data_IF_301576312603
#
_entry.id   IF_301576312603
#
_cell.length_a   1.000
_cell.length_b   1.000
_cell.length_c   1.000
_cell.angle_alpha   90.00
_cell.angle_beta   90.00
_cell.angle_gamma   90.00
#
_symmetry.space_group_name_H-M   'P 1'
#
loop_
_entity.id
_entity.type
_entity.pdbx_description
1 polymer ?
#
# COMPACT_ATOMS: atom_id res chain seq x y z
N UNK A 1 70.18 19.29 28.39
CA UNK A 1 69.51 17.83 28.50
C UNK A 1 68.10 18.35 28.72
N UNK A 2 67.00 18.23 27.71
CA UNK A 2 65.27 18.77 28.19
C UNK A 2 64.80 17.74 27.23
N UNK A 3 64.07 16.81 27.20
CA UNK A 3 63.43 15.80 26.38
C UNK A 3 61.67 16.37 26.49
N UNK A 4 61.60 17.04 26.02
CA UNK A 4 59.92 17.77 25.68
C UNK A 4 59.41 16.33 25.18
N UNK A 5 58.12 15.86 25.98
CA UNK A 5 57.52 14.93 25.74
C UNK A 5 55.81 15.77 24.99
N UNK A 6 55.53 15.46 23.69
CA UNK A 6 54.72 15.38 22.99
C UNK A 6 52.98 14.48 23.33
N UNK A 7 52.26 15.25 23.89
CA UNK A 7 50.87 14.56 24.44
C UNK A 7 50.19 14.87 23.12
N UNK A 8 50.16 13.85 22.11
CA UNK A 8 49.11 13.49 21.30
C UNK A 8 48.04 13.51 21.38
N UNK A 9 46.98 14.34 21.57
CA UNK A 9 45.44 14.29 22.14
C UNK A 9 44.76 13.37 21.06
N UNK A 10 44.06 12.16 20.69
CA UNK A 10 43.62 11.40 19.93
C UNK A 10 42.29 12.01 19.85
N UNK A 11 41.52 12.91 19.62
CA UNK A 11 39.90 12.75 19.75
C UNK A 11 39.30 12.15 18.69
N UNK A 12 38.96 11.26 19.45
CA UNK A 12 37.86 10.09 18.72
C UNK A 12 36.23 10.84 18.78
N UNK A 13 36.04 10.87 17.50
CA UNK A 13 35.05 11.41 16.80
C UNK A 13 34.00 9.87 17.15
N UNK A 14 33.26 10.15 17.94
CA UNK A 14 31.74 9.61 17.91
C UNK A 14 31.10 9.72 17.01
N UNK A 15 31.09 9.17 15.53
CA UNK A 15 29.81 9.00 15.19
C UNK A 15 28.31 8.90 15.64
N UNK A 16 27.62 9.60 16.63
CA UNK A 16 26.51 9.25 16.86
C UNK A 16 25.35 9.02 15.34
N UNK A 17 25.40 8.28 15.12
CA UNK A 17 24.26 7.75 13.76
C UNK A 17 23.07 8.23 14.77
N UNK A 18 22.55 9.23 14.65
CA UNK A 18 21.38 9.78 14.85
C UNK A 18 20.51 8.61 13.62
N UNK A 19 20.36 7.55 14.05
CA UNK A 19 18.77 6.42 14.01
C UNK A 19 17.20 7.50 14.78
N UNK A 20 16.71 7.50 13.38
CA UNK A 20 15.62 8.32 13.85
C UNK A 20 14.55 7.02 14.94
N UNK A 21 14.19 7.25 15.97
CA UNK A 21 13.12 6.06 16.85
C UNK A 21 11.78 5.86 15.74
N UNK A 22 12.57 4.57 15.47
CA UNK A 22 11.09 3.79 14.69
C UNK A 22 9.77 4.01 15.15
N UNK A 23 8.91 4.40 14.88
CA UNK A 23 7.32 4.01 15.46
C UNK A 23 7.21 2.43 15.78
N UNK A 24 7.11 2.35 16.80
CA UNK A 24 6.89 0.82 16.56
C UNK A 24 5.84 0.34 15.72
N UNK A 25 5.74 -0.95 14.84
CA UNK A 25 4.84 -1.46 13.87
C UNK A 25 4.19 -1.48 14.48
N UNK A 26 2.84 -1.04 13.78
CA UNK A 26 1.05 -1.00 14.38
C UNK A 26 1.35 -2.66 14.49
N UNK A 27 1.42 -3.21 15.78
CA UNK A 27 1.05 -4.73 16.06
C UNK A 27 -0.36 -4.77 15.26
N UNK A 28 -1.12 -5.46 14.42
CA UNK A 28 -2.60 -6.16 14.42
C UNK A 28 -3.16 -6.11 15.71
N UNK A 29 -4.13 -4.88 15.62
CA UNK A 29 -4.69 -5.32 16.97
C UNK A 29 -5.54 -6.62 17.33
N UNK A 30 -5.51 -7.11 18.33
CA UNK A 30 -6.17 -8.56 18.58
C UNK A 30 -7.80 -8.69 18.64
N UNK A 31 -7.60 -9.63 17.45
CA UNK A 31 -8.92 -9.94 17.12
C UNK A 31 -10.31 -9.74 17.96
N UNK A 32 -11.21 -8.45 18.17
CA UNK A 32 -11.93 -8.80 19.09
C UNK A 32 -12.88 -9.26 18.22
N UNK A 33 -13.37 -10.65 19.16
CA UNK A 33 -14.17 -12.08 18.61
C UNK A 33 -14.99 -11.50 17.39
N UNK A 34 -15.51 -12.48 16.13
CA UNK A 34 -16.18 -12.05 15.23
C UNK A 34 -17.80 -11.64 16.20
N UNK A 35 -17.73 -10.08 15.88
CA UNK A 35 -19.37 -9.49 16.28
C UNK A 35 -20.08 -9.93 15.10
N UNK A 36 -21.78 -10.03 15.38
CA UNK A 36 -22.56 -10.13 14.49
C UNK A 36 -22.43 -8.61 13.69
N UNK A 37 -23.06 -8.81 12.22
CA UNK A 37 -22.78 -7.73 11.10
C UNK A 37 -23.38 -6.88 11.85
N UNK A 38 -22.86 -5.60 12.28
CA UNK A 38 -23.23 -4.55 13.25
C UNK A 38 -23.15 -3.67 12.21
N UNK A 39 -23.47 -3.65 10.95
CA UNK A 39 -23.17 -2.57 9.80
C UNK A 39 -24.45 -1.71 9.93
N UNK A 40 -24.50 -0.52 10.17
CA UNK A 40 -25.45 0.18 10.31
C UNK A 40 -26.63 -0.19 9.06
N UNK A 41 -27.77 -0.01 9.04
CA UNK A 41 -28.96 -0.56 7.76
C UNK A 41 -29.13 0.73 6.37
N UNK A 42 -28.34 1.79 6.55
CA UNK A 42 -28.41 2.71 5.85
C UNK A 42 -26.96 2.79 4.87
N UNK A 43 -25.58 1.57 5.27
CA UNK A 43 -24.83 1.50 4.73
C UNK A 43 -25.03 1.01 3.53
N UNK A 44 -24.52 1.93 2.27
CA UNK A 44 -24.42 1.14 0.93
C UNK A 44 -23.19 0.89 0.69
N UNK A 45 -23.07 -0.48 0.35
CA UNK A 45 -21.62 -1.14 0.31
C UNK A 45 -21.36 -1.39 -1.40
N UNK A 46 -20.15 -1.16 -1.73
CA UNK A 46 -19.44 -1.65 -2.89
C UNK A 46 -19.32 -2.91 -2.88
N UNK A 47 -20.04 -4.27 -4.04
CA UNK A 47 -19.91 -5.20 -4.03
C UNK A 47 -17.97 -5.61 -3.88
N UNK A 48 -17.80 -6.52 -3.43
CA UNK A 48 -16.10 -6.43 -3.51
C UNK A 48 -15.90 -8.60 -3.46
N UNK A 49 -14.46 -8.94 -3.34
CA UNK A 49 -14.26 -10.56 -3.64
C UNK A 49 -14.13 -9.88 -2.08
N UNK A 50 -13.64 -12.04 -1.59
CA UNK A 50 -13.86 -12.57 -0.63
C UNK A 50 -12.30 -11.72 0.14
N UNK A 51 -12.65 -11.06 1.61
CA UNK A 51 -11.19 -10.70 2.43
C UNK A 51 -10.02 -11.85 2.25
N UNK A 52 -8.69 -11.12 1.84
CA UNK A 52 -7.72 -12.00 1.52
C UNK A 52 -7.07 -11.46 2.96
N UNK A 53 -6.07 -12.27 3.68
CA UNK A 53 -5.44 -12.05 4.63
C UNK A 53 -3.94 -12.01 4.39
N UNK A 54 -3.05 -10.74 4.55
CA UNK A 54 -1.57 -10.69 4.55
C UNK A 54 -0.65 -11.17 5.42
N UNK A 55 -1.23 -11.69 6.21
CA UNK A 55 -0.81 -11.97 7.77
C UNK A 55 0.19 -10.89 8.51
N UNK A 56 1.96 -11.62 8.36
CA UNK A 56 2.42 -10.13 9.03
C UNK A 56 3.46 -9.83 7.46
N UNK A 57 2.76 -9.64 6.43
CA UNK A 57 3.52 -8.99 5.14
C UNK A 57 3.37 -7.96 5.19
N UNK A 58 4.29 -6.94 4.81
CA UNK A 58 4.17 -5.46 4.45
C UNK A 58 3.61 -5.49 2.85
N UNK A 59 3.01 -5.82 2.55
CA UNK A 59 2.49 -5.95 1.38
C UNK A 59 0.79 -5.44 1.10
N UNK A 60 0.18 -4.79 2.32
CA UNK A 60 -0.78 -4.33 2.37
C UNK A 60 -1.32 -3.29 1.23
N UNK A 61 -0.02 -2.86 0.59
CA UNK A 61 -0.71 -2.17 -0.09
C UNK A 61 -0.76 -2.77 -1.86
N UNK A 62 -0.30 -3.79 -1.97
CA UNK A 62 -0.92 -4.93 -2.81
C UNK A 62 -2.16 -5.20 -2.59
N UNK A 63 -2.34 -5.63 -2.03
CA UNK A 63 -3.53 -6.30 -0.92
C UNK A 63 -4.67 -5.31 -1.36
N UNK A 64 -4.50 -4.20 -0.45
CA UNK A 64 -5.43 -2.95 -0.93
C UNK A 64 -5.99 -2.39 -2.09
N UNK A 65 -4.70 -1.84 -3.51
CA UNK A 65 -4.90 -1.60 -4.29
C UNK A 65 -5.35 -2.93 -5.23
N UNK A 66 -5.15 -4.06 -5.36
CA UNK A 66 -5.70 -5.45 -5.97
C UNK A 66 -7.10 -5.80 -5.56
N UNK A 67 -7.58 -5.56 -4.04
CA UNK A 67 -8.77 -5.11 -3.97
C UNK A 67 -9.49 -4.01 -4.57
N UNK A 68 -9.25 -2.96 -4.75
CA UNK A 68 -9.86 -1.90 -5.43
C UNK A 68 -10.01 -2.16 -6.75
N UNK A 69 -8.66 -2.73 -7.38
CA UNK A 69 -9.23 -3.09 -8.85
C UNK A 69 -10.37 -4.23 -8.98
N UNK A 70 -10.52 -5.44 -8.28
CA UNK A 70 -11.33 -6.05 -8.30
C UNK A 70 -12.64 -5.94 -7.98
N UNK A 71 -13.09 -4.64 -7.18
CA UNK A 71 -14.05 -4.46 -6.58
C UNK A 71 -14.70 -3.04 -7.81
N UNK A 72 -13.89 -2.89 -8.65
CA UNK A 72 -14.09 -1.96 -9.63
C UNK A 72 -14.56 -2.45 -11.12
N UNK A 73 -14.09 -3.96 -10.81
CA UNK A 73 -14.45 -5.02 -12.17
C UNK A 73 -16.32 -5.18 -11.56
N UNK A 74 -16.16 -5.52 -10.50
CA UNK A 74 -17.58 -6.23 -10.01
C UNK A 74 -18.56 -5.00 -10.30
N UNK A 75 -17.91 -3.55 -10.35
CA UNK A 75 -19.32 -2.78 -10.54
C UNK A 75 -19.16 -2.45 -11.77
N UNK A 76 -18.34 -2.79 -12.80
CA UNK A 76 -18.29 -2.90 -14.12
C UNK A 76 -19.43 -3.93 -14.52
N UNK A 77 -19.66 -5.09 -13.98
CA UNK A 77 -20.55 -6.36 -14.13
C UNK A 77 -19.48 -7.98 -14.41
N UNK A 78 -18.56 -7.41 -13.84
CA UNK A 78 -17.30 -8.63 -14.02
C UNK A 78 -16.43 -8.84 -12.95
N UNK A 79 -15.80 -10.02 -13.05
CA UNK A 79 -15.16 -10.61 -11.60
C UNK A 79 -14.07 -10.99 -11.54
N UNK A 80 -13.06 -10.62 -11.45
CA UNK A 80 -11.74 -10.82 -11.28
C UNK A 80 -11.29 -11.43 -9.52
N UNK A 81 -10.51 -12.23 -9.48
CA UNK A 81 -9.38 -12.35 -8.33
C UNK A 81 -7.88 -12.35 -8.62
N UNK A 82 -7.32 -11.60 -7.96
CA UNK A 82 -6.00 -11.46 -7.91
C UNK A 82 -4.94 -12.27 -7.36
N UNK A 83 -3.53 -12.61 -7.63
CA UNK A 83 -2.75 -13.35 -6.75
C UNK A 83 -1.88 -11.91 -6.05
N UNK A 84 -1.57 -11.66 -5.31
CA UNK A 84 -0.66 -10.98 -4.61
C UNK A 84 0.76 -11.25 -4.31
N UNK A 85 0.80 -13.25 -4.11
CA UNK A 85 1.79 -14.38 -4.32
C UNK A 85 2.83 -13.67 -5.36
N UNK A 86 1.89 -13.52 -6.25
CA UNK A 86 2.72 -13.12 -8.03
C UNK A 86 2.91 -12.13 -8.02
N UNK A 87 2.58 -10.81 -7.50
CA UNK A 87 3.56 -9.35 -7.31
C UNK A 87 4.44 -9.47 -6.41
N UNK A 88 4.48 -9.95 -5.34
CA UNK A 88 5.20 -10.33 -4.36
C UNK A 88 6.62 -11.30 -4.40
N UNK A 89 6.50 -12.50 -5.50
CA UNK A 89 7.48 -12.76 -6.54
C UNK A 89 8.17 -12.13 -7.43
N UNK A 90 7.78 -11.60 -7.86
CA UNK A 90 8.01 -10.83 -9.21
C UNK A 90 8.93 -9.53 -7.96
N UNK A 91 8.23 -8.78 -7.58
CA UNK A 91 8.98 -7.76 -6.64
C UNK A 91 10.64 -8.51 -5.86
N UNK A 92 10.19 -9.34 -5.09
CA UNK A 92 11.40 -10.03 -4.47
C UNK A 92 12.89 -10.61 -5.84
N UNK A 93 12.17 -10.97 -6.71
CA UNK A 93 13.53 -11.28 -8.06
C UNK A 93 13.76 -9.53 -8.25
N UNK A 94 13.18 -8.93 -8.50
CA UNK A 94 13.71 -7.64 -9.06
C UNK A 94 14.32 -6.53 -7.89
N UNK A 95 13.99 -7.03 -6.79
CA UNK A 95 14.71 -6.44 -5.13
C UNK A 95 15.99 -7.12 -5.26
N UNK A 96 16.01 -8.65 -5.43
CA UNK A 96 17.31 -9.30 -5.61
C UNK A 96 18.60 -8.66 -6.74
N UNK A 97 17.78 -8.55 -7.84
CA UNK A 97 18.75 -8.01 -8.77
C UNK A 97 19.04 -6.63 -8.46
N UNK A 98 18.72 -6.27 -8.16
CA UNK A 98 19.14 -4.69 -7.23
C UNK A 98 19.87 -4.92 -6.40
N UNK A 99 19.78 -5.47 -5.47
CA UNK A 99 20.49 -5.92 -4.44
C UNK A 99 21.81 -6.33 -4.56
N UNK A 100 21.75 -7.53 -5.79
CA UNK A 100 23.32 -7.79 -6.57
C UNK A 100 24.02 -6.91 -7.07
N UNK A 101 23.30 -5.94 -8.17
CA UNK A 101 23.68 -4.80 -8.49
C UNK A 101 24.82 -3.72 -7.58
N UNK A 102 23.31 -4.02 -6.90
CA UNK A 102 24.30 -2.84 -5.42
C UNK A 102 25.20 -3.15 -4.75
N UNK A 103 25.91 -4.65 -4.68
CA UNK A 103 26.82 -5.08 -4.00
C UNK A 103 26.46 -5.46 -2.55
N UNK A 104 25.01 -5.30 -2.23
CA UNK A 104 24.22 -5.42 -1.28
C UNK A 104 24.32 -4.34 -0.01
N UNK A 105 24.36 -3.34 -0.73
CA UNK A 105 23.86 -1.67 -0.05
C UNK A 105 22.53 -1.18 0.13
N UNK A 106 21.96 -2.22 -1.10
CA UNK A 106 20.35 -1.71 -1.16
C UNK A 106 19.63 -2.84 0.05
N UNK A 107 19.27 -3.42 0.87
CA UNK A 107 18.56 -3.84 1.70
C UNK A 107 17.02 -3.52 0.99
N UNK A 108 16.95 -5.64 1.15
CA UNK A 108 15.35 -6.26 0.61
C UNK A 108 14.27 -5.38 1.61
N UNK A 109 13.26 -5.12 0.82
CA UNK A 109 11.84 -5.30 1.85
C UNK A 109 10.80 -5.08 0.93
N UNK A 110 9.29 -5.84 1.79
CA UNK A 110 8.64 -5.44 0.69
C UNK A 110 7.46 -4.43 0.88
N UNK A 111 8.21 -3.46 1.40
CA UNK A 111 7.08 -2.01 2.02
C UNK A 111 7.41 -1.22 0.44
N UNK A 112 6.08 -0.77 0.02
CA UNK A 112 5.80 -0.06 -1.01
C UNK A 112 4.44 0.80 -0.65
N UNK A 113 4.17 1.50 -1.61
CA UNK A 113 2.66 2.15 -1.72
C UNK A 113 1.82 1.69 -3.23
N UNK A 114 0.54 1.79 -3.04
CA UNK A 114 -0.29 1.15 -3.50
C UNK A 114 0.02 2.24 -5.37
N UNK A 115 0.16 2.83 -5.60
CA UNK A 115 1.21 3.18 -7.32
C UNK A 115 1.50 2.22 -7.91
N UNK A 116 2.73 1.43 -6.73
CA UNK A 116 4.04 0.60 -7.22
C UNK A 116 3.12 -0.79 -7.87
N UNK A 117 2.25 -0.81 -7.22
CA UNK A 117 1.44 -2.20 -7.99
C UNK A 117 1.18 -2.29 -9.44
N UNK A 118 0.73 -0.81 -10.14
CA UNK A 118 -0.01 -0.20 -11.41
C UNK A 118 1.75 -0.73 -12.04
N UNK A 119 3.18 -0.47 -11.92
CA UNK A 119 3.94 -0.67 -12.50
C UNK A 119 4.37 -2.07 -12.18
N UNK A 120 4.06 -2.96 -11.19
CA UNK A 120 4.33 -4.36 -11.17
C UNK A 120 3.38 -5.38 -12.36
N UNK A 121 2.29 -4.65 -12.48
CA UNK A 121 0.90 -5.25 -13.34
C UNK A 121 1.52 -5.03 -14.57
N UNK A 122 1.88 -4.00 -14.86
CA UNK A 122 2.27 -3.49 -16.42
C UNK A 122 3.57 -3.73 -16.89
N UNK A 123 4.94 -4.20 -16.10
CA UNK A 123 6.06 -4.75 -16.24
C UNK A 123 6.01 -6.26 -16.39
N UNK A 124 5.33 -6.91 -15.43
CA UNK A 124 5.40 -8.23 -15.04
C UNK A 124 4.20 -9.00 -15.57
N UNK A 125 3.02 -8.28 -15.94
CA UNK A 125 1.48 -8.88 -15.63
C UNK A 125 0.50 -9.33 -14.14
N UNK A 126 -0.16 -10.55 -14.61
CA UNK A 126 -1.00 -10.42 -13.58
C UNK A 126 -1.18 -12.21 -13.39
N UNK A 127 -1.52 -13.04 -12.49
CA UNK A 127 -2.32 -14.24 -12.36
C UNK A 127 -3.36 -13.87 -11.82
N UNK A 128 -4.79 -14.40 -12.08
CA UNK A 128 -5.45 -15.13 -11.01
C UNK A 128 -5.42 -15.48 -9.97
N UNK A 129 -5.57 -15.38 -8.75
CA UNK A 129 -5.56 -15.97 -7.44
C UNK A 129 -5.58 -17.64 -6.85
N UNK A 130 -6.77 -18.16 -7.65
CA UNK A 130 -6.60 -19.70 -8.14
C UNK A 130 -5.79 -20.36 -8.71
N UNK A 131 -4.57 -19.62 -9.52
CA UNK A 131 -4.06 -20.13 -10.19
C UNK A 131 -2.46 -19.72 -9.92
N UNK A 132 -2.32 -19.29 -8.15
CA UNK A 132 -1.18 -18.93 -7.89
C UNK A 132 -1.60 -18.43 -6.17
N UNK A 133 -2.13 -19.33 -4.92
CA UNK A 133 -2.99 -18.71 -4.17
C UNK A 133 -1.95 -17.94 -2.81
N UNK A 134 -1.90 -16.97 -2.30
CA UNK A 134 -1.32 -17.17 -1.09
C UNK A 134 -1.25 -18.36 -0.03
N UNK A 135 0.44 -17.53 -0.15
CA UNK A 135 1.20 -18.57 0.93
C UNK A 135 0.48 -18.94 1.87
N UNK A 136 0.49 -19.91 3.49
CA UNK A 136 -0.12 -19.83 4.42
C UNK A 136 1.17 -19.89 5.15
N UNK A 137 1.07 -18.72 6.34
CA UNK A 137 2.25 -18.89 7.00
C UNK A 137 3.51 -18.39 6.18
N UNK A 138 3.98 -17.52 5.44
CA UNK A 138 5.09 -16.92 5.05
C UNK A 138 5.66 -15.77 5.70
N UNK A 139 6.58 -15.43 6.54
CA UNK A 139 7.35 -14.65 6.88
C UNK A 139 8.34 -14.14 5.60
N UNK A 140 7.43 -12.82 5.15
CA UNK A 140 8.27 -12.26 4.09
C UNK A 140 9.48 -11.36 4.72
N UNK A 141 9.71 -11.05 6.20
CA UNK A 141 10.90 -10.30 6.48
C UNK A 141 12.12 -11.64 6.50
N UNK A 142 11.80 -12.63 6.83
CA UNK A 142 12.52 -13.90 6.67
C UNK A 142 12.82 -13.99 5.31
N UNK A 143 12.21 -14.52 4.33
CA UNK A 143 12.08 -14.77 3.46
C UNK A 143 13.21 -13.28 2.48
N UNK A 144 13.42 -11.94 2.77
CA UNK A 144 13.59 -10.97 2.10
C UNK A 144 15.91 -11.74 2.94
N UNK A 145 15.39 -12.00 4.01
CA UNK A 145 16.50 -12.07 4.48
C UNK A 145 17.65 -13.46 4.04
N UNK A 146 16.74 -14.77 3.04
CA UNK A 146 17.20 -15.53 2.81
C UNK A 146 17.39 -15.44 1.41
N UNK A 147 17.04 -14.31 0.63
CA UNK A 147 17.39 -14.03 -0.48
C UNK A 147 18.37 -13.07 -0.57
N UNK A 148 18.67 -11.94 0.42
CA UNK A 148 19.92 -11.40 0.75
C UNK A 148 21.13 -12.52 0.86
N UNK A 149 21.16 -13.42 1.60
CA UNK A 149 22.15 -14.38 1.68
C UNK A 149 22.60 -15.24 0.67
N UNK A 150 21.46 -15.28 -0.52
CA UNK A 150 21.92 -15.80 -1.66
C UNK A 150 22.49 -15.06 -2.48
N UNK A 151 21.81 -13.68 -2.61
CA UNK A 151 22.49 -12.75 -3.31
C UNK A 151 24.01 -12.33 -3.40
N UNK A 152 24.47 -12.13 -1.84
CA UNK A 152 26.06 -12.01 -1.10
C UNK A 152 26.60 -13.55 -1.54
N UNK A 153 26.24 -14.65 -1.60
CA UNK A 153 26.71 -15.72 -2.08
C UNK A 153 27.25 -15.61 -3.85
N UNK A 154 26.33 -14.87 -4.43
CA UNK A 154 26.26 -15.26 -5.71
C UNK A 154 27.44 -14.06 -6.03
N UNK A 155 27.64 -12.85 -4.86
CA UNK A 155 28.72 -11.34 -5.09
C UNK A 155 29.95 -12.36 -4.74
N UNK A 156 29.97 -12.56 -3.79
CA UNK A 156 31.12 -13.38 -2.76
C UNK A 156 32.10 -13.95 -4.43
N UNK A 157 31.37 -15.26 -5.06
CA UNK A 157 31.56 -16.24 -5.56
C UNK A 157 31.32 -15.76 -7.63
N UNK A 158 30.95 -14.89 -7.31
CA UNK A 158 31.20 -13.92 -8.84
C UNK A 158 30.25 -15.34 -9.73
N UNK A 159 29.01 -15.20 -9.34
CA UNK A 159 28.26 -16.10 -9.80
C UNK A 159 27.80 -16.45 -10.98
N UNK A 160 27.43 -15.00 -11.45
CA UNK A 160 26.67 -14.21 -12.22
C UNK A 160 24.70 -14.49 -12.06
N UNK A 161 24.20 -13.82 -12.67
CA UNK A 161 23.01 -13.67 -12.91
C UNK A 161 22.32 -14.68 -13.30
N UNK A 162 22.39 -15.77 -14.00
CA UNK A 162 22.06 -16.89 -14.71
C UNK A 162 21.47 -17.95 -13.20
N UNK A 163 22.99 -18.29 -12.70
CA UNK A 163 22.86 -19.00 -11.35
C UNK A 163 21.97 -18.53 -10.49
N UNK A 164 22.37 -17.02 -10.02
CA UNK A 164 21.68 -16.34 -9.11
C UNK A 164 20.26 -16.99 -9.36
N UNK A 165 19.52 -16.57 -10.55
CA UNK A 165 17.88 -16.57 -10.83
C UNK A 165 17.70 -18.39 -10.62
N UNK A 166 18.34 -19.36 -10.89
CA UNK A 166 18.19 -20.63 -10.61
C UNK A 166 18.31 -20.67 -8.93
N UNK A 167 18.87 -20.46 -8.34
CA UNK A 167 19.10 -20.13 -6.86
C UNK A 167 17.71 -19.36 -6.26
N UNK A 168 17.56 -18.85 -6.46
CA UNK A 168 16.27 -17.60 -5.99
C UNK A 168 14.73 -18.43 -6.52
N UNK A 169 14.99 -19.10 -7.56
CA UNK A 169 13.53 -19.92 -7.96
C UNK A 169 13.39 -21.36 -7.54
N UNK A 170 14.52 -21.43 -7.19
CA UNK A 170 14.40 -22.53 -5.71
C UNK A 170 14.10 -22.59 -4.41
N UNK A 171 14.34 -21.17 -3.86
CA UNK A 171 13.64 -20.43 -2.60
C UNK A 171 12.48 -20.23 -3.01
N UNK A 172 12.31 -19.48 -3.99
CA UNK A 172 10.80 -19.13 -4.24
C UNK A 172 9.84 -20.33 -4.13
N UNK A 173 10.01 -21.15 -5.04
CA UNK A 173 9.15 -22.39 -5.43
C UNK A 173 8.96 -23.05 -4.11
N UNK A 174 9.81 -22.99 -2.92
CA UNK A 174 9.77 -23.85 -1.88
C UNK A 174 9.45 -22.66 -0.47
N UNK A 175 8.91 -21.13 -1.01
CA UNK A 175 8.74 -20.71 0.40
C UNK A 175 7.38 -20.02 -0.10
N UNK A 176 7.11 -19.50 -1.03
CA UNK A 176 6.17 -19.15 -2.09
C UNK A 176 5.09 -20.20 -2.87
N UNK A 177 5.55 -21.01 -3.57
CA UNK A 177 4.77 -22.03 -4.33
C UNK A 177 5.20 -22.02 -5.44
N UNK A 178 5.01 -22.77 -6.73
CA UNK A 178 5.69 -23.33 -7.73
C UNK A 178 5.27 -21.68 -8.45
N UNK A 179 5.70 -21.48 -9.62
CA UNK A 179 5.30 -20.31 -10.40
C UNK A 179 4.62 -20.62 -11.39
N UNK A 180 3.43 -20.20 -11.62
CA UNK A 180 2.08 -21.09 -12.36
C UNK A 180 2.24 -20.80 -13.94
N UNK A 181 2.11 -21.48 -14.58
CA UNK A 181 1.94 -21.95 -16.03
C UNK A 181 1.92 -20.38 -16.45
N UNK A 182 3.07 -19.82 -17.69
CA UNK A 182 2.97 -18.82 -18.18
C UNK A 182 1.65 -18.50 -19.79
N UNK A 183 0.50 -19.64 -19.46
CA UNK A 183 -0.44 -19.28 -19.81
C UNK A 183 -1.59 -18.97 -18.49
N UNK A 184 -2.69 -17.83 -19.02
CA UNK A 184 -3.33 -17.49 -17.95
C UNK A 184 -5.04 -18.15 -19.14
N UNK A 185 -5.65 -19.11 -18.05
CA UNK A 185 -7.19 -19.38 -18.68
C UNK A 185 -7.95 -18.83 -17.97
N UNK A 186 -9.01 -17.83 -18.74
CA UNK A 186 -9.76 -17.30 -18.36
C UNK A 186 -11.50 -16.62 -18.98
N UNK A 187 -12.16 -16.91 -18.28
CA UNK A 187 -13.62 -16.91 -19.27
C UNK A 187 -13.32 -17.40 -20.47
N UNK A 188 -12.62 -18.84 -21.03
CA UNK A 188 -12.91 -19.43 -21.86
C UNK A 188 -11.36 -19.13 -23.03
N UNK A 189 -11.03 -17.89 -22.81
CA UNK A 189 -9.76 -17.24 -23.90
C UNK A 189 -8.55 -17.74 -22.64
N UNK A 190 -7.15 -17.95 -23.51
CA UNK A 190 -5.92 -17.69 -23.25
C UNK A 190 -4.90 -16.22 -23.11
N UNK A 191 -4.35 -16.21 -22.07
CA UNK A 191 -4.03 -14.94 -22.14
C UNK A 191 -2.26 -15.58 -21.63
N UNK A 192 -1.15 -14.59 -22.14
CA UNK A 192 -0.23 -14.09 -21.24
C UNK A 192 -0.17 -13.41 -20.12
N UNK A 193 0.60 -13.06 -19.22
CA UNK A 193 0.08 -12.92 -17.46
C UNK A 193 0.27 -11.37 -17.81
N UNK A 194 0.85 -10.47 -19.26
CA UNK A 194 0.83 -9.14 -19.44
C UNK A 194 -0.56 -9.19 -19.90
N UNK A 195 -0.78 -10.05 -20.75
CA UNK A 195 -2.40 -9.63 -21.72
C UNK A 195 -3.39 -9.72 -20.73
N UNK A 196 -3.47 -10.43 -19.93
CA UNK A 196 -4.29 -11.15 -18.70
C UNK A 196 -4.42 -9.41 -17.76
N UNK A 197 -3.36 -9.50 -17.32
CA UNK A 197 -2.75 -7.82 -16.94
C UNK A 197 -3.43 -6.56 -17.31
N UNK A 198 -3.21 -6.51 -18.84
CA UNK A 198 -3.74 -5.40 -19.57
C UNK A 198 -5.45 -5.49 -19.68
N UNK A 199 -5.74 -6.95 -19.86
CA UNK A 199 -7.37 -7.07 -20.26
C UNK A 199 -8.05 -6.46 -18.64
N UNK A 200 -7.52 -6.16 -17.26
CA UNK A 200 -8.09 -6.10 -15.87
C UNK A 200 -7.55 -5.03 -15.62
N UNK A 201 -6.49 -4.65 -15.76
CA UNK A 201 -5.89 -2.66 -15.51
C UNK A 201 -4.77 -2.35 -16.73
N UNK A 202 -4.64 -1.27 -16.95
CA UNK A 202 -4.13 0.26 -17.61
C UNK A 202 -3.60 0.53 -16.45
N UNK A 203 -2.15 1.32 -16.70
CA UNK A 203 -1.77 1.90 -15.99
C UNK A 203 -2.15 3.86 -15.63
N UNK A 204 -3.23 3.98 -16.84
CA UNK A 204 -3.77 5.30 -16.74
C UNK A 204 -5.14 4.96 -16.15
N UNK A 205 -5.65 3.74 -15.74
CA UNK A 205 -6.90 3.43 -15.58
C UNK A 205 -7.05 4.16 -13.74
N UNK A 206 -6.08 4.39 -13.44
CA UNK A 206 -6.23 5.15 -11.76
C UNK A 206 -5.41 6.33 -11.64
N UNK A 207 -5.68 7.51 -11.11
CA UNK A 207 -5.53 8.50 -10.70
C UNK A 207 -4.69 8.24 -9.07
N UNK A 208 -3.66 8.72 -8.95
CA UNK A 208 -2.95 8.82 -7.16
C UNK A 208 -3.10 11.01 -6.71
N UNK A 209 -3.78 10.66 -6.00
CA UNK A 209 -4.27 11.95 -5.12
C UNK A 209 -3.59 11.91 -3.95
N UNK A 210 -3.56 13.56 -3.14
CA UNK A 210 -3.15 13.62 -2.20
C UNK A 210 -3.47 15.20 -1.73
N UNK A 211 -2.99 15.47 -0.38
CA UNK A 211 -3.63 16.99 -0.15
C UNK A 211 -2.57 17.73 0.86
N UNK A 212 -1.53 18.18 0.78
CA UNK A 212 -0.38 19.12 1.60
C UNK A 212 -0.42 20.41 1.65
N UNK A 213 -0.48 21.17 1.76
CA UNK A 213 0.31 23.04 1.65
C UNK A 213 1.43 23.12 0.82
N UNK A 214 2.59 21.90 1.39
CA UNK A 214 4.05 22.59 1.22
C UNK A 214 3.81 22.58 -0.13
N UNK A 215 2.87 21.85 -1.19
CA UNK A 215 3.17 21.92 -2.45
C UNK A 215 2.22 22.48 -3.07
N UNK A 216 2.51 23.27 -4.43
CA UNK A 216 1.34 24.12 -5.16
C UNK A 216 -0.07 23.33 -5.13
N UNK A 217 -1.38 23.50 -4.83
CA UNK A 217 -2.54 22.37 -5.12
C UNK A 217 -2.59 22.34 -7.13
N UNK A 218 -3.39 21.37 -7.13
CA UNK A 218 -3.95 20.96 -8.78
C UNK A 218 -2.26 20.85 -9.47
N UNK A 219 -1.55 20.50 -8.58
CA UNK A 219 0.01 20.20 -9.77
C UNK A 219 0.44 18.78 -8.97
N UNK A 220 1.47 18.09 -10.32
CA UNK A 220 1.44 17.06 -9.77
C UNK A 220 3.02 16.72 -8.84
N UNK A 221 3.14 16.21 -8.08
CA UNK A 221 4.50 16.41 -7.25
C UNK A 221 5.03 14.57 -6.67
N UNK A 222 6.12 14.36 -6.69
CA UNK A 222 6.42 12.99 -6.23
C UNK A 222 6.64 13.19 -4.48
N UNK A 223 5.46 12.48 -3.79
CA UNK A 223 5.42 12.07 -2.36
C UNK A 223 6.52 12.01 -2.07
N UNK A 224 6.50 12.60 -0.95
CA UNK A 224 7.83 12.66 -0.18
C UNK A 224 7.81 11.49 1.45
N UNK A 225 7.43 10.31 0.85
CA UNK A 225 7.08 9.35 2.01
C UNK A 225 8.21 8.28 1.76
N UNK A 226 8.71 7.54 2.51
CA UNK A 226 9.72 6.56 2.30
C UNK A 226 9.13 5.58 1.96
N UNK A 227 8.11 4.90 1.46
CA UNK A 227 7.54 3.96 0.78
C UNK A 227 7.00 4.26 -0.64
N UNK A 228 7.40 5.43 -0.96
CA UNK A 228 7.67 6.02 -2.67
C UNK A 228 8.94 6.06 -3.05
N UNK A 229 9.47 4.59 -3.04
CA UNK A 229 10.78 3.84 -3.66
C UNK A 229 10.80 4.58 -5.18
N UNK A 230 9.69 4.32 -5.65
CA UNK A 230 9.47 4.91 -7.42
C UNK A 230 9.56 6.29 -7.40
N UNK A 231 9.43 6.88 -7.17
CA UNK A 231 8.73 9.12 -6.91
C UNK A 231 7.49 9.11 -7.37
N UNK A 232 6.53 8.21 -7.68
CA UNK A 232 5.53 8.53 -8.21
C UNK A 232 4.75 9.18 -7.67
N UNK A 233 3.86 10.18 -9.02
CA UNK A 233 4.03 11.65 -8.84
C UNK A 233 2.54 11.45 -8.32
N UNK A 234 1.58 12.42 -8.10
CA UNK A 234 0.39 12.58 -6.99
C UNK A 234 0.12 13.75 -7.17
N UNK A 235 -1.01 13.86 -7.46
CA UNK A 235 -2.42 15.33 -7.85
C UNK A 235 -2.49 15.74 -6.33
N UNK A 236 -1.87 17.00 -6.01
CA UNK A 236 -2.37 17.34 -4.69
C UNK A 236 -3.37 18.84 -5.34
N UNK A 237 -4.69 18.18 -4.18
CA UNK A 237 -5.84 18.64 -4.00
C UNK A 237 -6.05 19.51 -2.86
N UNK A 238 -6.60 20.36 -3.15
CA UNK A 238 -7.50 21.28 -1.49
C UNK A 238 -7.81 20.14 -0.25
N UNK A 239 -7.81 20.04 0.81
CA UNK A 239 -8.24 18.94 1.36
C UNK A 239 -10.05 18.68 1.35
N UNK A 240 -10.52 20.05 1.38
CA UNK A 240 -12.03 19.46 1.45
C UNK A 240 -12.25 18.94 -0.72
N UNK A 241 -11.68 19.08 -1.27
CA UNK A 241 -11.74 18.69 -2.59
C UNK A 241 -11.57 17.41 -2.90
N UNK A 242 -10.16 16.81 -2.36
CA UNK A 242 -9.76 15.64 -1.92
C UNK A 242 -10.88 14.52 -1.22
N UNK A 243 -11.45 14.77 -0.43
CA UNK A 243 -12.55 14.44 0.37
C UNK A 243 -13.70 13.88 -0.40
N UNK A 244 -14.46 15.19 -0.63
CA UNK A 244 -15.65 14.99 -1.64
C UNK A 244 -15.36 13.97 -2.87
N UNK A 245 -14.22 14.26 -3.62
CA UNK A 245 -13.79 13.14 -4.62
C UNK A 245 -13.92 11.80 -4.04
N UNK A 246 -13.36 11.24 -2.50
CA UNK A 246 -13.69 10.17 -1.86
C UNK A 246 -14.89 10.07 -1.35
N UNK A 247 -15.81 10.70 -1.31
CA UNK A 247 -17.19 10.63 -0.97
C UNK A 247 -17.71 9.98 -1.97
N UNK A 248 -17.56 10.89 -3.04
CA UNK A 248 -18.45 11.08 -4.68
C UNK A 248 -18.02 9.70 -5.09
N UNK A 249 -16.72 9.24 -5.49
CA UNK A 249 -16.57 8.09 -5.62
C UNK A 249 -17.23 6.86 -5.17
N UNK A 250 -17.40 6.66 -3.69
CA UNK A 250 -17.92 5.58 -3.06
C UNK A 250 -19.41 5.72 -3.26
N UNK A 251 -20.09 6.67 -3.05
CA UNK A 251 -21.58 6.74 -3.40
C UNK A 251 -21.87 6.62 -4.55
N UNK A 252 -20.95 6.56 -5.62
CA UNK A 252 -21.39 6.57 -6.89
C UNK A 252 -21.00 5.11 -7.55
N UNK A 253 -20.62 4.03 -6.54
CA UNK A 253 -20.31 2.58 -6.57
C UNK A 253 -19.02 2.58 -6.83
N UNK A 254 -17.83 3.48 -7.01
CA UNK A 254 -16.39 3.32 -7.29
C UNK A 254 -15.85 2.91 -5.95
N UNK A 255 -14.95 2.05 -5.77
CA UNK A 255 -13.95 1.95 -4.24
C UNK A 255 -12.90 2.65 -4.79
N UNK A 256 -12.22 2.76 -3.47
CA UNK A 256 -10.87 4.08 -3.31
C UNK A 256 -10.04 3.21 -2.32
N UNK A 257 -9.02 2.92 -2.95
CA UNK A 257 -7.75 2.40 -2.03
C UNK A 257 -6.72 3.66 -1.27
N UNK A 258 -7.36 3.40 -0.08
CA UNK A 258 -6.45 4.03 1.12
C UNK A 258 -5.67 4.01 1.73
N UNK A 259 -4.63 5.18 1.69
CA UNK A 259 -3.37 4.79 2.11
C UNK A 259 -3.16 5.93 3.31
N UNK A 260 -3.06 5.35 4.32
CA UNK A 260 -2.67 6.25 5.98
C UNK A 260 -2.15 5.55 6.81
N UNK A 261 -1.91 6.29 8.00
CA UNK A 261 -1.56 6.19 9.18
C UNK A 261 -2.36 4.89 10.27
N UNK A 262 -2.45 4.37 10.99
CA UNK A 262 -3.38 3.59 11.54
C UNK A 262 -2.83 3.38 13.24
N UNK A 263 -1.18 3.50 12.94
CA UNK A 263 -0.27 3.29 14.59
C UNK A 263 -0.91 4.17 15.69
N UNK A 264 -2.49 5.19 15.73
CA UNK A 264 -3.07 6.14 16.49
C UNK A 264 -3.48 5.55 17.47
N UNK A 265 -4.19 6.03 18.61
CA UNK A 265 -4.61 5.53 19.45
C UNK A 265 -6.06 5.50 18.98
N UNK A 266 -6.59 6.21 18.48
CA UNK A 266 -7.97 6.00 17.91
C UNK A 266 -8.18 4.90 16.93
N UNK A 267 -7.21 4.22 16.04
CA UNK A 267 -7.22 3.13 15.27
C UNK A 267 -7.12 1.32 16.73
N UNK A 268 -5.91 1.87 17.08
CA UNK A 268 -5.54 0.90 18.29
C UNK A 268 -6.79 0.22 19.23
N UNK A 269 -7.70 1.40 19.70
CA UNK A 269 -8.37 1.44 20.59
C UNK A 269 -9.83 1.78 20.07
N UNK A 270 -10.20 1.50 18.67
CA UNK A 270 -11.19 1.55 18.07
C UNK A 270 -12.89 0.61 18.74
N UNK A 271 -14.07 1.43 19.30
CA UNK A 271 -15.13 1.09 19.84
C UNK A 271 -15.43 0.30 19.06
N UNK A 272 -16.23 -0.79 18.94
CA UNK A 272 -17.17 -1.19 18.09
C UNK A 272 -16.44 -0.74 16.56
N UNK A 273 -15.71 -1.45 16.62
CA UNK A 273 -15.13 -0.90 14.91
C UNK A 273 -15.13 0.55 14.61
N UNK A 274 -15.48 2.02 15.12
CA UNK A 274 -15.38 3.12 15.45
C UNK A 274 -14.11 3.35 15.45
N UNK A 275 -13.53 4.79 13.93
CA UNK A 275 -12.05 5.22 14.54
C UNK A 275 -12.37 6.76 14.56
N UNK A 276 -11.96 7.39 15.26
CA UNK A 276 -12.01 8.72 15.22
C UNK A 276 -10.67 9.36 15.38
N UNK A 277 -10.65 10.84 15.24
CA UNK A 277 -10.01 11.26 15.97
C UNK A 277 -10.14 12.01 17.39
N UNK A 278 -9.18 12.42 17.92
CA UNK A 278 -9.06 12.37 19.09
C UNK A 278 -9.45 14.00 19.50
N UNK A 279 -10.61 14.77 20.53
CA UNK A 279 -11.31 15.71 20.79
C UNK A 279 -10.38 16.75 20.40
N UNK A 280 -8.64 16.92 21.01
CA UNK A 280 -7.74 17.61 20.82
C UNK A 280 -7.31 18.34 19.13
N UNK A 281 -7.33 16.95 18.62
CA UNK A 281 -7.15 16.95 16.88
C UNK A 281 -8.21 18.06 16.40
N UNK A 282 -9.50 18.13 17.24
CA UNK A 282 -10.75 18.85 16.29
C UNK A 282 -10.09 20.60 16.41
N UNK A 283 -11.01 21.21 14.95
CA UNK A 283 -11.30 20.73 14.02
C UNK A 283 -9.83 20.27 13.00
N UNK A 284 -10.20 19.51 12.25
CA UNK A 284 -9.58 18.95 11.27
C UNK A 284 -8.99 19.87 10.04
N UNK A 285 -8.28 20.51 9.88
CA UNK A 285 -7.83 21.64 8.72
C UNK A 285 -6.44 20.97 8.16
N UNK A 286 -6.66 21.63 6.76
CA UNK A 286 -5.11 21.64 5.86
C UNK A 286 -3.61 22.30 7.04
N UNK A 287 -3.62 23.03 7.73
CA UNK A 287 -2.75 23.40 8.21
C UNK A 287 -2.72 22.33 9.88
N UNK A 288 -3.35 21.53 10.52
CA UNK A 288 -3.43 20.59 11.38
C UNK A 288 -2.83 19.66 10.53
N UNK A 289 -3.53 18.97 9.51
CA UNK A 289 -3.24 18.23 8.76
C UNK A 289 -1.53 18.25 8.41
N UNK A 290 -1.17 19.38 7.83
CA UNK A 290 0.28 19.43 7.32
C UNK A 290 1.29 19.36 8.79
N UNK A 291 0.84 20.18 9.36
CA UNK A 291 1.64 19.76 10.99
C UNK A 291 1.83 18.56 11.47
N UNK A 292 0.52 17.25 11.10
CA UNK A 292 0.78 15.99 11.59
C UNK A 292 1.79 15.32 10.63
N UNK A 293 1.84 15.86 9.46
CA UNK A 293 2.68 15.46 8.37
C UNK A 293 4.04 15.47 8.57
N UNK A 294 4.20 16.81 8.60
CA UNK A 294 5.74 17.56 9.18
C UNK A 294 5.89 16.84 9.89
N UNK A 295 6.03 16.70 11.33
CA UNK A 295 5.98 16.21 12.57
C UNK A 295 6.20 14.54 12.44
N UNK A 296 5.77 13.99 11.25
CA UNK A 296 5.87 12.50 11.69
C UNK A 296 5.01 12.05 12.45
N UNK A 297 3.99 12.28 12.90
CA UNK A 297 2.82 11.85 13.59
C UNK A 297 1.72 11.38 12.69
N UNK A 298 1.62 11.49 11.55
CA UNK A 298 0.98 11.04 10.29
C UNK A 298 2.22 10.40 9.23
N UNK A 299 2.24 9.06 9.20
CA UNK A 299 3.32 8.30 8.09
C UNK A 299 2.51 7.56 7.64
N UNK A 300 2.89 7.30 6.49
CA UNK A 300 2.10 5.95 5.39
C UNK A 300 2.54 4.36 6.20
N UNK A 301 1.69 3.84 6.94
CA UNK A 301 1.73 2.80 7.39
C UNK A 301 1.03 1.55 6.79
N UNK A 302 -0.07 1.96 6.70
CA UNK A 302 -1.09 0.76 5.73
C UNK A 302 -2.25 1.19 4.74
N UNK A 303 -2.08 0.12 3.91
CA UNK A 303 -3.27 0.66 2.99
C UNK A 303 -4.77 -0.42 2.95
N UNK A 304 -5.74 0.37 2.91
CA UNK A 304 -7.10 -0.70 2.94
C UNK A 304 -7.97 -0.02 1.74
N UNK A 305 -8.93 -0.66 1.30
CA UNK A 305 -10.07 -0.31 0.40
C UNK A 305 -11.56 0.28 1.12
N UNK A 306 -11.40 1.26 0.58
CA UNK A 306 -12.51 1.51 1.18
C UNK A 306 -14.17 1.83 -0.50
N UNK A 307 -15.04 1.01 0.26
CA UNK A 307 -16.28 0.05 -0.13
C UNK A 307 -17.75 0.83 0.56
N UNK A 308 -17.64 1.35 0.92
CA UNK A 308 -19.37 2.57 1.65
C UNK A 308 -18.89 3.50 2.30
N UNK A 309 -20.30 4.84 2.50
CA UNK A 309 -20.19 5.46 3.33
C UNK A 309 -21.68 5.37 4.26
N UNK A 310 -21.56 5.92 5.27
CA UNK A 310 -22.95 6.36 6.06
C UNK A 310 -22.65 7.17 6.78
N UNK A 311 -23.79 7.81 7.07
CA UNK A 311 -24.18 8.69 8.46
C UNK A 311 -24.54 8.00 9.65
N UNK A 312 -23.91 8.08 10.82
CA UNK A 312 -24.39 8.45 12.11
C UNK A 312 -24.03 9.28 13.33
N UNK A 313 -24.85 9.67 13.59
CA UNK A 313 -25.57 10.32 14.50
C UNK A 313 -24.71 12.08 14.16
N UNK A 314 -25.18 12.39 12.36
CA UNK A 314 -24.21 13.09 11.68
C UNK A 314 -23.05 13.22 11.79
N UNK A 315 -22.28 11.94 11.73
CA UNK A 315 -20.88 12.08 11.47
C UNK A 315 -21.24 11.22 10.23
N UNK A 316 -20.35 11.63 9.47
CA UNK A 316 -19.71 10.89 8.23
C UNK A 316 -19.00 9.60 8.78
N UNK A 317 -18.90 8.36 8.03
CA UNK A 317 -18.41 7.51 8.33
C UNK A 317 -17.65 6.30 6.92
N UNK A 318 -16.73 6.08 6.77
CA UNK A 318 -16.11 4.95 5.00
C UNK A 318 -16.11 3.99 5.72
N UNK A 319 -16.46 2.90 4.84
CA UNK A 319 -16.64 1.55 5.47
C UNK A 319 -15.14 1.17 5.06
N UNK A 320 -14.18 0.92 5.42
CA UNK A 320 -12.98 0.43 5.34
C UNK A 320 -12.81 -1.06 5.74
N UNK A 321 -12.63 -1.76 3.93
CA UNK A 321 -11.96 -3.31 4.22
C UNK A 321 -10.66 -3.53 4.15
N UNK A 322 -10.17 -4.13 5.13
CA UNK A 322 -8.94 -4.54 5.69
C UNK A 322 -8.20 -5.84 4.92
N UNK A 323 -7.15 -6.18 4.62
CA UNK A 323 -6.66 -7.52 4.56
C UNK A 323 -5.93 -8.32 5.88
N UNK A 324 -6.51 -8.78 6.88
CA UNK A 324 -6.13 -8.92 7.81
C UNK A 324 -7.03 -10.58 8.16
N UNK A 325 -7.66 -10.81 7.11
CA UNK A 325 -9.15 -11.90 7.08
C UNK A 325 -10.74 -11.04 7.83
N UNK A 326 -11.17 -12.21 7.34
CA UNK A 326 -12.88 -11.69 7.90
C UNK A 326 -12.89 -11.72 8.93
N UNK A 327 -12.01 -12.95 10.33
CA UNK A 327 -11.88 -13.14 11.53
C UNK A 327 -11.80 -12.00 12.18
N UNK A 328 -11.29 -10.59 11.92
CA UNK A 328 -10.73 -9.24 12.09
C UNK A 328 -12.04 -8.60 12.19
N UNK A 329 -11.85 -7.77 13.71
CA UNK A 329 -12.78 -6.76 13.40
C UNK A 329 -14.37 -6.81 12.87
N UNK A 330 -15.48 -6.22 12.49
CA UNK A 330 -16.32 -6.03 11.70
C UNK A 330 -16.55 -7.39 10.50
N UNK A 331 -16.15 -8.59 10.13
CA UNK A 331 -16.15 -9.19 9.25
C UNK A 331 -14.91 -8.62 8.36
N UNK A 332 -14.01 -8.48 8.34
CA UNK A 332 -12.71 -8.03 8.07
C UNK A 332 -12.87 -6.10 7.55
N UNK A 333 -13.73 -5.35 8.04
CA UNK A 333 -13.97 -4.33 8.04
C UNK A 333 -13.97 -3.23 8.99
N UNK A 334 -13.83 -2.05 9.23
CA UNK A 334 -13.65 -0.97 10.00
C UNK A 334 -14.37 0.72 9.91
N UNK A 335 -14.74 1.55 10.59
CA UNK A 335 -15.52 2.30 9.55
C UNK A 335 -14.48 3.36 10.06
N UNK A 336 -13.84 4.15 9.30
CA UNK A 336 -13.14 5.14 9.74
C UNK A 336 -14.08 6.64 9.55
N UNK A 337 -13.92 7.36 10.64
CA UNK A 337 -14.45 8.54 10.57
C UNK A 337 -14.15 9.48 9.23
N UNK A 338 -14.50 10.74 8.79
CA UNK A 338 -14.27 11.80 7.83
C UNK A 338 -13.23 12.48 8.59
N UNK A 339 -13.10 12.79 9.98
CA UNK A 339 -12.01 13.63 10.14
C UNK A 339 -10.86 12.85 10.29
N UNK A 340 -11.16 11.33 10.71
CA UNK A 340 -9.71 10.59 10.68
C UNK A 340 -9.12 10.53 9.47
N UNK A 341 -10.15 10.20 8.17
CA UNK A 341 -9.68 10.32 6.87
C UNK A 341 -8.72 11.84 6.47
N UNK A 342 -9.49 12.73 7.17
CA UNK A 342 -8.96 14.33 6.84
C UNK A 342 -7.69 14.19 7.11
N UNK A 343 -7.45 13.84 8.60
CA UNK A 343 -6.62 13.98 9.49
C UNK A 343 -5.30 12.83 8.97
N UNK A 344 -5.40 11.69 8.82
CA UNK A 344 -4.72 10.58 8.58
C UNK A 344 -4.53 9.88 7.14
N UNK A 345 -4.76 10.38 6.12
CA UNK A 345 -4.37 9.80 4.59
C UNK A 345 -3.14 10.47 4.21
N UNK A 346 -2.53 9.37 4.14
CA UNK A 346 -1.00 10.20 2.86
C UNK A 346 -1.67 10.16 1.37
N UNK A 347 -2.39 9.04 0.58
CA UNK A 347 -2.85 9.51 -0.40
C UNK A 347 -4.32 8.09 -0.70
N UNK A 348 -4.76 8.42 -1.87
CA UNK A 348 -5.75 7.49 -2.21
C UNK A 348 -5.80 7.60 -3.48
N UNK A 349 -6.27 6.21 -4.30
CA UNK A 349 -6.38 5.57 -5.41
C UNK A 349 -7.38 5.27 -6.36
N UNK A 350 -8.28 5.44 -7.00
CA UNK A 350 -9.29 5.63 -7.52
C UNK A 350 -9.24 5.27 -9.22
N UNK A 351 -10.14 4.99 -9.77
CA UNK A 351 -10.34 4.79 -10.75
C UNK A 351 -10.55 6.12 -11.92
N UNK A 352 -10.22 6.80 -12.39
CA UNK A 352 -10.21 7.99 -13.38
C UNK A 352 -11.38 8.24 -13.91
N UNK A 353 -12.19 7.10 -13.56
CA UNK A 353 -14.05 7.24 -14.25
C UNK A 353 -14.57 7.84 -12.93
N UNK A 354 -14.13 7.50 -12.16
CA UNK A 354 -14.98 7.87 -10.67
C UNK A 354 -14.12 9.18 -10.17
N UNK A 355 -13.51 9.68 -10.39
CA UNK A 355 -12.27 10.90 -10.91
C UNK A 355 -13.13 12.14 -11.47
N UNK A 356 -13.10 11.64 -13.19
CA UNK A 356 -13.66 12.38 -13.88
C UNK A 356 -14.88 13.00 -13.67
N UNK A 357 -16.06 11.96 -13.07
CA UNK A 357 -17.44 12.08 -13.20
C UNK A 357 -17.66 13.23 -12.19
N UNK A 358 -16.83 13.67 -11.04
CA UNK A 358 -17.02 14.98 -10.03
C UNK A 358 -16.65 16.11 -10.95
N UNK A 359 -15.81 16.13 -11.98
CA UNK A 359 -15.01 17.84 -12.59
C UNK A 359 -15.82 18.46 -13.72
N UNK A 360 -15.74 19.30 -13.76
CA UNK A 360 -15.94 20.07 -15.20
C UNK A 360 -15.08 19.94 -15.44
N UNK A 361 -15.48 19.90 -16.99
CA UNK A 361 -14.15 19.63 -18.33
C UNK A 361 -13.04 20.62 -18.38
N UNK A 362 -13.19 21.73 -17.74
CA UNK A 362 -12.70 22.77 -17.64
C UNK A 362 -11.29 22.69 -16.38
N UNK A 363 -11.36 21.67 -15.90
CA UNK A 363 -10.77 21.78 -14.60
C UNK A 363 -10.27 20.32 -14.40
N UNK A 364 -9.72 19.53 -15.85
CA UNK A 364 -8.59 18.03 -15.46
C UNK A 364 -6.95 18.43 -15.82
N UNK A 365 -6.45 18.46 -14.71
CA UNK A 365 -4.94 18.85 -14.75
C UNK A 365 -4.72 17.88 -15.78
N UNK A 366 -3.52 17.95 -17.07
CA UNK A 366 -2.59 17.05 -17.64
C UNK A 366 -1.54 16.17 -16.86
N UNK A 367 -1.87 15.14 -16.99
CA UNK A 367 -1.05 13.85 -16.15
C UNK A 367 0.41 14.27 -17.39
N UNK A 368 1.60 14.44 -16.12
CA UNK A 368 2.83 14.94 -16.65
C UNK A 368 2.98 13.45 -17.91
N UNK A 369 3.39 13.20 -19.18
CA UNK A 369 4.03 12.22 -19.97
C UNK A 369 5.21 11.97 -19.41
N UNK A 370 5.24 10.55 -18.76
CA UNK A 370 6.54 9.62 -18.03
C UNK A 370 6.82 9.21 -19.20
#
# INVERSE_FOLDING_TARGET
MNRNIIIGFLAALLLASCGYPKKPEAAAPSPQGAGKDNLPLNAQLIGSTPIKNQGKSELCWAYGMLATIESEHIMKGDSVNLSVAYVARMMLQEKALEYYFAQGKKPISMRGMASMLIHYIDKYGAQPYDSYEDPKDVNYKILCRKVEKICDGAIAQKSGIEKLKDELNNLFDKEIGYMPAKQVHMLGAEYTPLEFAHSVCYPEEYVSLTSFTHHPYREYFALEVPDNAMHDQFLNLPLDELMLHVQKAVENGHPVCWEGDISEEGFTHAQDNYVEVQKIELPVTPASRQKEFEQLRTTDDHVMEIIGTFLKDKKRYFVCRNSWGKNWANQGRIYLSEDYLRLKTIAVFMSEAAFLYNQSPKDTPQKPYI
#
